data_IF_970408888976
#
_entry.id   IF_970408888976
#
_cell.length_a   1.000
_cell.length_b   1.000
_cell.length_c   1.000
_cell.angle_alpha   90.00
_cell.angle_beta   90.00
_cell.angle_gamma   90.00
#
_symmetry.space_group_name_H-M   'P 1'
#
loop_
_entity.id
_entity.type
_entity.pdbx_description
1 polymer ?
#
# COMPACT_ATOMS: atom_id res chain seq x y z
N UNK A 1 15.28 -14.12 3.26
CA UNK A 1 14.50 -12.69 3.70
C UNK A 1 14.59 -13.00 5.50
N UNK A 2 15.13 -11.40 5.27
CA UNK A 2 14.67 -11.30 7.72
C UNK A 2 13.79 -10.81 7.59
N UNK A 3 13.07 -11.50 8.54
CA UNK A 3 11.52 -11.38 9.25
C UNK A 3 12.53 -11.00 10.60
N UNK A 4 11.78 -9.40 10.81
CA UNK A 4 12.09 -8.82 11.97
C UNK A 4 10.92 -9.02 13.30
N UNK A 5 11.43 -9.25 14.68
CA UNK A 5 10.62 -9.34 15.61
C UNK A 5 10.12 -8.05 15.55
N UNK A 6 8.88 -7.24 15.18
CA UNK A 6 8.76 -5.86 15.62
C UNK A 6 7.44 -5.93 16.59
N UNK A 7 7.84 -4.80 17.32
CA UNK A 7 6.59 -4.42 18.61
C UNK A 7 5.18 -4.08 17.77
N UNK A 8 4.19 -4.03 18.75
CA UNK A 8 2.86 -3.69 18.16
C UNK A 8 3.30 -2.16 18.52
N UNK A 9 3.24 -1.56 17.45
CA UNK A 9 3.56 0.32 17.62
C UNK A 9 3.12 0.86 16.08
N UNK A 10 2.74 2.41 16.14
CA UNK A 10 3.09 2.79 14.89
C UNK A 10 4.47 3.49 15.25
N UNK A 11 4.76 3.73 14.04
CA UNK A 11 5.92 4.94 13.59
C UNK A 11 5.39 5.74 12.19
N UNK A 12 6.42 7.06 12.29
CA UNK A 12 5.55 8.05 11.04
C UNK A 12 6.37 7.43 9.98
N UNK A 13 6.36 7.34 9.19
CA UNK A 13 6.98 7.35 7.78
C UNK A 13 6.74 8.43 6.80
N UNK A 14 7.37 9.42 6.38
CA UNK A 14 7.04 10.48 5.80
C UNK A 14 5.83 11.46 6.10
N UNK A 15 4.11 11.17 5.89
CA UNK A 15 3.34 12.03 6.42
C UNK A 15 2.27 11.09 6.72
N UNK A 16 2.99 9.76 6.78
CA UNK A 16 1.64 8.55 7.70
C UNK A 16 1.98 8.12 8.42
N UNK A 17 1.00 7.34 9.31
CA UNK A 17 1.50 6.89 10.95
C UNK A 17 1.20 5.09 10.03
N UNK A 18 2.61 4.53 10.21
CA UNK A 18 2.22 3.12 9.93
C UNK A 18 1.92 2.58 10.96
N UNK A 19 1.59 1.04 10.83
CA UNK A 19 1.75 -0.13 11.96
C UNK A 19 2.85 -0.81 11.47
N UNK A 20 3.91 -1.06 12.88
CA UNK A 20 4.87 -1.97 12.74
C UNK A 20 4.76 -3.27 12.26
N UNK A 21 3.58 -3.96 13.08
CA UNK A 21 2.87 -5.03 13.03
C UNK A 21 2.47 -5.32 11.72
N UNK A 22 1.20 -4.47 10.88
CA UNK A 22 0.99 -4.51 9.94
C UNK A 22 1.93 -4.65 8.33
N UNK A 23 2.66 -3.73 8.61
CA UNK A 23 4.00 -3.60 7.63
C UNK A 23 4.54 -4.48 7.83
N UNK A 24 5.30 -5.13 8.83
CA UNK A 24 5.96 -6.34 8.45
C UNK A 24 5.30 -7.88 8.24
N UNK A 25 4.27 -8.14 7.93
CA UNK A 25 3.43 -8.75 8.22
C UNK A 25 3.33 -9.28 6.20
N UNK A 26 3.08 -7.93 5.71
CA UNK A 26 3.02 -7.50 4.40
C UNK A 26 4.15 -7.76 3.61
N UNK A 27 5.40 -6.99 4.36
CA UNK A 27 6.60 -6.22 3.88
C UNK A 27 7.18 -7.55 2.39
N UNK A 28 7.43 -8.32 3.31
CA UNK A 28 8.00 -9.97 2.28
C UNK A 28 7.24 -10.02 1.25
N UNK A 29 6.16 -10.00 0.57
CA UNK A 29 5.29 -10.29 -0.11
C UNK A 29 5.23 -8.89 -0.81
N UNK A 30 5.06 -7.95 -0.14
CA UNK A 30 5.04 -6.69 -1.18
C UNK A 30 6.97 -6.57 -1.74
N UNK A 31 7.84 -6.73 -0.73
CA UNK A 31 9.04 -6.54 -1.49
C UNK A 31 9.01 -7.57 -2.99
N UNK A 32 8.61 -8.61 -2.96
CA UNK A 32 9.09 -9.60 -3.86
C UNK A 32 8.12 -8.93 -5.10
N UNK A 33 6.92 -8.94 -5.00
CA UNK A 33 5.93 -7.77 -6.05
C UNK A 33 6.65 -6.87 -6.53
N UNK A 34 7.39 -5.80 -6.14
CA UNK A 34 8.24 -4.77 -6.23
C UNK A 34 9.27 -5.33 -7.15
N UNK A 35 9.85 -6.48 -6.93
CA UNK A 35 11.43 -7.57 -7.94
C UNK A 35 10.75 -8.07 -9.12
N UNK A 36 9.40 -8.04 -8.96
CA UNK A 36 8.54 -8.49 -10.06
C UNK A 36 8.25 -7.60 -11.09
N UNK A 37 7.86 -6.60 -10.63
CA UNK A 37 8.10 -5.07 -11.74
C UNK A 37 9.25 -5.61 -12.42
N UNK A 38 8.71 -5.18 -14.33
CA UNK A 38 9.63 -5.23 -15.27
C UNK A 38 10.88 -4.37 -15.05
N UNK A 39 12.11 -4.31 -15.44
CA UNK A 39 12.95 -3.37 -15.56
C UNK A 39 13.26 -2.74 -17.19
N UNK A 40 12.24 -3.47 -18.33
CA UNK A 40 12.17 -2.88 -19.52
C UNK A 40 10.97 -2.70 -19.54
N UNK A 41 11.06 -1.76 -20.65
CA UNK A 41 9.97 -1.02 -21.11
C UNK A 41 8.90 -0.22 -20.31
N UNK A 42 7.39 -0.19 -20.27
CA UNK A 42 6.67 0.94 -20.13
C UNK A 42 6.03 0.33 -19.05
N UNK A 43 5.37 1.22 -17.93
CA UNK A 43 4.60 0.71 -17.15
C UNK A 43 3.01 1.85 -17.45
N UNK A 44 1.97 1.10 -17.91
CA UNK A 44 0.93 1.43 -18.33
C UNK A 44 -0.11 1.85 -17.66
N UNK A 45 -0.75 3.01 -17.04
CA UNK A 45 -1.60 3.65 -16.14
C UNK A 45 -2.56 2.80 -16.40
N UNK A 46 -2.90 2.40 -17.39
CA UNK A 46 -4.13 2.12 -17.62
C UNK A 46 -4.11 0.21 -16.94
N UNK A 47 -3.21 -0.37 -17.04
CA UNK A 47 -2.92 -1.16 -16.53
C UNK A 47 -2.95 -1.73 -14.86
N UNK A 48 -2.30 -0.64 -14.31
CA UNK A 48 -1.97 -0.14 -12.89
C UNK A 48 -3.90 0.09 -12.64
N UNK A 49 -4.32 0.91 -13.34
CA UNK A 49 -5.84 1.50 -12.83
C UNK A 49 -6.57 0.44 -12.48
N UNK A 50 -6.48 -0.85 -13.80
CA UNK A 50 -7.57 -1.81 -13.71
C UNK A 50 -7.01 -2.28 -12.87
N UNK A 51 -5.66 -2.56 -12.23
CA UNK A 51 -5.80 -3.40 -10.79
C UNK A 51 -6.15 -2.86 -9.46
N UNK A 52 -6.23 -1.67 -9.55
CA UNK A 52 -6.40 -0.24 -8.52
C UNK A 52 -8.19 -0.49 -8.75
N UNK A 53 -8.96 -0.87 -10.04
CA UNK A 53 -10.11 -1.22 -9.78
C UNK A 53 -10.85 -2.37 -9.15
N UNK A 54 -9.78 -3.80 -9.67
CA UNK A 54 -9.89 -5.20 -8.62
C UNK A 54 -9.46 -4.74 -7.32
N UNK A 55 -9.12 -4.17 -7.05
CA UNK A 55 -8.58 -3.69 -5.70
C UNK A 55 -9.77 -3.27 -5.09
N UNK A 56 -10.05 -1.62 -5.51
CA UNK A 56 -11.51 -1.31 -5.44
C UNK A 56 -12.54 -2.01 -4.71
N UNK A 57 -13.13 -2.91 -5.90
CA UNK A 57 -14.37 -3.92 -5.86
C UNK A 57 -14.24 -5.09 -4.58
N UNK A 58 -12.76 -5.16 -4.74
CA UNK A 58 -12.39 -6.65 -3.59
C UNK A 58 -12.79 -5.78 -2.10
N UNK A 59 -12.50 -4.13 -1.90
CA UNK A 59 -11.96 -4.10 -0.85
C UNK A 59 -14.29 -3.03 -0.18
N UNK A 60 -14.55 -3.04 -1.54
CA UNK A 60 -15.80 -2.78 -1.61
C UNK A 60 -17.03 -3.68 -1.09
N UNK A 61 -16.71 -4.90 -1.64
CA UNK A 61 -17.58 -6.20 -1.38
C UNK A 61 -16.83 -6.73 -0.02
N UNK A 62 -16.00 -6.69 0.58
CA UNK A 62 -16.01 -6.83 1.60
C UNK A 62 -16.26 -5.73 3.21
N UNK A 63 -16.49 -4.75 2.59
CA UNK A 63 -17.14 -3.58 3.28
C UNK A 63 -18.85 -3.87 3.74
N UNK A 64 -19.24 -4.05 2.14
CA UNK A 64 -20.74 -4.19 2.26
C UNK A 64 -21.49 -5.22 3.11
N UNK A 65 -20.49 -6.74 2.94
CA UNK A 65 -20.45 -7.36 3.56
C UNK A 65 -20.13 -7.16 4.85
N UNK A 66 -19.42 -6.32 5.83
CA UNK A 66 -18.86 -6.38 6.89
C UNK A 66 -17.45 -7.04 7.41
N UNK A 67 -17.49 -7.93 6.35
CA UNK A 67 -16.09 -8.81 6.77
C UNK A 67 -14.84 -7.70 7.11
N UNK A 68 -14.59 -7.18 8.34
CA UNK A 68 -13.58 -6.86 8.52
C UNK A 68 -12.39 -7.59 8.15
N UNK A 69 -12.44 -8.97 8.99
CA UNK A 69 -11.14 -9.36 8.91
C UNK A 69 -11.02 -10.01 7.26
N UNK A 70 -11.81 -10.38 6.53
CA UNK A 70 -11.33 -10.73 5.01
C UNK A 70 -11.60 -9.07 4.64
N UNK A 71 -11.52 -7.93 4.85
CA UNK A 71 -10.92 -6.47 4.58
C UNK A 71 -9.34 -7.03 4.70
N UNK A 72 -8.65 -7.26 6.12
CA UNK A 72 -7.52 -7.63 6.13
C UNK A 72 -6.57 -8.46 5.49
N UNK A 73 -7.76 -9.41 4.56
CA UNK A 73 -7.07 -10.26 3.95
C UNK A 73 -7.54 -9.76 2.65
N UNK A 74 -7.84 -8.95 2.38
CA UNK A 74 -7.55 -8.24 1.33
C UNK A 74 -6.50 -6.85 0.65
N UNK A 75 -6.02 -6.76 2.53
CA UNK A 75 -4.83 -5.72 2.51
C UNK A 75 -3.59 -6.65 1.87
N UNK A 76 -3.22 -7.36 1.05
CA UNK A 76 -2.12 -8.12 0.71
C UNK A 76 -0.95 -7.03 0.65
N UNK A 77 0.20 -7.97 0.35
CA UNK A 77 1.70 -7.51 0.11
C UNK A 77 1.70 -7.34 -1.29
N UNK A 78 0.65 -8.05 -2.09
CA UNK A 78 0.27 -7.25 -3.70
C UNK A 78 -0.50 -6.45 -4.03
N UNK A 79 -1.18 -6.06 -3.11
CA UNK A 79 -2.42 -4.90 -2.67
C UNK A 79 -1.54 -3.66 -2.29
N UNK A 80 -0.81 -3.93 -1.78
CA UNK A 80 -0.26 -2.69 -1.17
C UNK A 80 0.75 -2.30 -2.04
N UNK A 81 1.81 -3.31 -2.80
CA UNK A 81 2.56 -3.01 -3.58
C UNK A 81 2.30 -2.14 -5.37
N UNK A 82 0.99 -2.56 -5.65
CA UNK A 82 -0.53 -1.73 -6.28
C UNK A 82 -0.47 -0.42 -6.00
N UNK A 83 -0.74 -0.73 -4.79
CA UNK A 83 -1.14 0.91 -4.51
C UNK A 83 0.47 1.82 -4.72
N UNK A 84 1.33 1.54 -4.16
CA UNK A 84 2.88 1.70 -4.06
C UNK A 84 3.16 1.83 -5.51
N UNK A 85 2.75 1.45 -6.90
CA UNK A 85 3.02 1.85 -8.32
C UNK A 85 2.38 2.49 -8.32
N UNK A 86 0.82 2.41 -7.95
CA UNK A 86 0.23 3.37 -8.80
C UNK A 86 0.17 4.93 -8.38
N UNK A 87 0.66 5.67 -6.79
CA UNK A 87 1.34 6.28 -6.43
C UNK A 87 2.57 6.80 -6.75
N UNK A 88 3.87 6.18 -6.99
CA UNK A 88 4.88 6.39 -7.66
C UNK A 88 4.28 6.76 -8.91
N UNK A 89 3.57 6.42 -10.03
CA UNK A 89 3.46 6.49 -10.93
C UNK A 89 2.81 7.73 -11.13
N UNK A 90 1.56 8.10 -10.35
CA UNK A 90 1.57 9.24 -10.52
C UNK A 90 2.61 10.66 -10.08
N UNK A 91 3.51 10.37 -9.22
CA UNK A 91 4.56 11.75 -8.64
C UNK A 91 5.87 10.31 -8.56
N UNK A 92 6.47 10.63 -9.85
CA UNK A 92 7.78 9.86 -9.40
C UNK A 92 8.86 10.88 -9.05
N UNK A 93 9.26 10.31 -7.14
CA UNK A 93 9.95 10.73 -6.62
C UNK A 93 10.17 10.11 -5.69
N UNK A 94 11.24 10.60 -4.60
CA UNK A 94 11.04 9.93 -3.64
C UNK A 94 9.91 9.78 -2.37
N UNK A 95 9.90 8.35 -1.82
CA UNK A 95 8.88 8.18 -0.60
C UNK A 95 7.26 8.20 -1.66
N UNK A 96 7.47 8.26 -2.86
CA UNK A 96 6.03 8.20 -3.52
C UNK A 96 5.18 6.98 -2.86
N UNK A 97 5.89 5.93 -3.12
CA UNK A 97 5.18 4.21 -2.46
C UNK A 97 4.85 4.11 -0.96
N UNK A 98 5.76 5.00 -0.22
CA UNK A 98 5.41 5.32 1.54
C UNK A 98 4.82 5.86 1.57
N UNK A 99 4.14 6.66 0.84
CA UNK A 99 3.01 7.49 1.11
C UNK A 99 1.53 6.85 0.70
N UNK A 100 1.22 6.21 -0.62
CA UNK A 100 0.30 5.63 -0.49
C UNK A 100 0.24 4.22 0.26
N UNK A 101 0.85 3.46 1.00
CA UNK A 101 0.78 1.99 1.50
C UNK A 101 0.87 2.64 3.03
N UNK A 102 1.78 3.69 3.23
CA UNK A 102 1.52 4.48 4.63
C UNK A 102 0.25 4.68 4.77
N UNK A 103 -0.50 5.20 4.38
CA UNK A 103 -1.78 6.31 4.24
C UNK A 103 -2.86 4.84 4.54
N UNK A 104 -2.76 3.82 3.62
CA UNK A 104 -3.80 2.44 3.59
C UNK A 104 -3.28 1.69 4.90
N UNK A 105 -2.45 1.75 5.24
CA UNK A 105 -1.70 0.93 6.51
C UNK A 105 -2.16 1.49 7.85
N UNK A 106 -2.29 2.96 7.67
CA UNK A 106 -2.61 3.66 8.85
C UNK A 106 -4.23 3.30 8.89
N UNK A 107 -5.18 4.10 8.09
CA UNK A 107 -6.37 3.49 7.85
C UNK A 107 -6.59 2.60 8.74
N UNK A 108 -5.78 1.15 8.14
CA UNK A 108 -6.59 0.02 8.30
C UNK A 108 -5.95 -0.51 9.69
N UNK A 109 -5.23 -0.28 10.35
CA UNK A 109 -5.15 0.34 11.60
C UNK A 109 -6.01 0.56 12.73
N UNK A 110 -6.66 0.97 12.28
CA UNK A 110 -8.31 2.29 12.86
C UNK A 110 -9.08 1.06 12.97
N UNK A 111 -9.34 0.76 11.35
CA UNK A 111 -10.68 -0.69 11.11
C UNK A 111 -10.15 -1.82 12.43
N UNK A 112 -9.00 -2.28 12.33
CA UNK A 112 -8.66 -3.39 13.59
C UNK A 112 -8.62 -3.21 14.71
N UNK A 113 -8.61 -1.61 15.41
CA UNK A 113 -8.58 -1.27 16.79
C UNK A 113 -10.07 -0.97 17.11
N UNK A 114 -10.44 -0.33 16.64
CA UNK A 114 -11.62 0.25 16.58
C UNK A 114 -13.06 -0.53 17.22
N UNK A 115 -13.69 -0.03 18.21
CA UNK A 115 -14.96 -1.05 18.56
C UNK A 115 -16.17 -0.69 17.60
N UNK A 116 -16.06 0.36 17.25
CA UNK A 116 -17.46 0.93 16.24
C UNK A 116 -17.68 0.69 14.64
N UNK A 117 -18.57 -0.02 14.64
CA UNK A 117 -18.82 -0.43 13.02
C UNK A 117 -18.90 0.93 12.33
N UNK A 118 -19.42 1.82 12.82
CA UNK A 118 -19.62 3.14 11.84
C UNK A 118 -18.16 3.72 11.71
N UNK A 119 -17.23 3.66 12.65
CA UNK A 119 -15.61 4.00 12.64
C UNK A 119 -14.80 3.06 11.47
N UNK A 120 -15.17 1.67 11.81
CA UNK A 120 -14.80 0.99 10.90
C UNK A 120 -15.17 1.15 9.29
N UNK A 121 -16.35 1.00 8.89
CA UNK A 121 -17.19 1.52 7.87
C UNK A 121 -16.48 2.96 7.18
N UNK A 122 -16.56 4.23 7.84
CA UNK A 122 -15.75 5.38 7.53
C UNK A 122 -14.30 5.20 7.02
N UNK A 123 -13.11 4.30 7.70
CA UNK A 123 -12.09 4.20 7.33
C UNK A 123 -11.48 3.54 6.31
N UNK A 124 -12.52 2.51 6.38
CA UNK A 124 -12.77 1.44 4.46
C UNK A 124 -13.35 2.28 3.36
N UNK A 125 -14.37 3.28 3.91
CA UNK A 125 -14.54 4.25 2.61
C UNK A 125 -13.35 4.95 2.35
N UNK A 126 -12.88 5.48 3.54
CA UNK A 126 -11.40 5.92 2.98
C UNK A 126 -10.56 5.42 2.51
N UNK A 127 -9.88 4.21 2.82
CA UNK A 127 -9.04 3.43 1.93
C UNK A 127 -10.02 3.25 0.54
N UNK A 128 -10.77 2.67 0.03
CA UNK A 128 -11.61 3.55 -1.17
C UNK A 128 -11.35 4.22 -2.33
N UNK A 129 -11.67 5.38 -1.34
CA UNK A 129 -11.33 6.99 -1.47
C UNK A 129 -9.97 6.79 -1.99
N UNK A 130 -9.22 6.65 -2.15
CA UNK A 130 -7.59 6.55 -1.67
C UNK A 130 -7.44 5.72 -3.02
N UNK A 131 -8.09 4.55 -3.03
CA UNK A 131 -7.41 3.59 -4.00
C UNK A 131 -8.52 4.54 -5.77
N UNK A 132 -9.53 5.10 -5.47
CA UNK A 132 -10.10 5.63 -6.84
C UNK A 132 -9.34 6.36 -7.20
N UNK A 133 -9.08 7.58 -6.03
CA UNK A 133 -7.78 9.02 -6.08
C UNK A 133 -6.57 8.60 -7.13
N UNK A 134 -6.17 7.33 -6.88
CA UNK A 134 -4.65 6.87 -7.31
C UNK A 134 -5.24 6.81 -8.72
N UNK A 135 -6.21 5.65 -8.88
CA UNK A 135 -6.64 5.36 -10.13
C UNK A 135 -7.23 6.45 -11.14
N UNK A 136 -7.60 7.39 -10.42
CA UNK A 136 -7.83 8.32 -11.55
C UNK A 136 -6.80 9.31 -11.66
N UNK A 137 -5.48 9.38 -10.83
CA UNK A 137 -4.56 10.36 -11.01
C UNK A 137 -3.38 9.28 -12.60
N UNK A 138 -3.75 7.98 -12.31
CA UNK A 138 -2.88 7.47 -12.91
C UNK A 138 -2.90 6.87 -14.71
N UNK A 139 -4.50 6.65 -14.93
CA UNK A 139 -5.44 7.04 -16.31
C UNK A 139 -4.53 8.07 -17.27
N UNK A 140 -3.80 7.22 -18.28
CA UNK A 140 -2.89 8.01 -19.34
C UNK A 140 -1.71 8.30 -18.73
N UNK A 141 -0.92 8.32 -17.45
CA UNK A 141 0.45 8.31 -17.25
C UNK A 141 1.29 6.78 -17.83
N UNK A 142 2.55 7.86 -18.11
CA UNK A 142 3.03 6.35 -18.64
C UNK A 142 4.56 6.50 -18.15
N UNK A 143 5.24 5.33 -17.80
CA UNK A 143 6.83 5.79 -17.34
C UNK A 143 7.44 4.56 -17.31
N UNK A 144 8.96 4.56 -17.42
CA UNK A 144 9.70 3.72 -18.17
C UNK A 144 9.73 3.02 -16.30
N UNK A 145 9.66 1.30 -16.79
CA UNK A 145 9.72 0.40 -16.25
C UNK A 145 10.71 0.67 -14.98
N UNK A 146 11.94 1.00 -15.41
CA UNK A 146 13.08 0.77 -14.88
C UNK A 146 13.05 1.99 -13.35
N UNK A 147 12.62 3.16 -13.89
CA UNK A 147 12.84 4.09 -12.91
C UNK A 147 11.56 4.12 -12.25
N UNK A 148 10.53 3.54 -12.06
CA UNK A 148 9.87 3.17 -11.35
C UNK A 148 9.96 2.16 -10.09
N UNK A 149 10.79 1.15 -10.72
CA UNK A 149 10.62 0.10 -10.47
C UNK A 149 12.10 0.35 -9.13
N UNK A 150 13.41 1.17 -10.05
CA UNK A 150 14.34 1.55 -9.07
C UNK A 150 13.81 2.33 -7.92
N UNK A 151 12.70 3.43 -8.08
CA UNK A 151 12.14 4.03 -7.28
C UNK A 151 11.50 2.94 -5.94
N UNK A 152 11.01 2.79 -6.65
CA UNK A 152 9.94 1.69 -5.91
C UNK A 152 11.24 0.75 -4.40
N UNK A 153 12.67 0.42 -5.16
CA UNK A 153 13.26 -0.71 -4.39
C UNK A 153 13.52 0.49 -3.60
N UNK A 154 13.85 1.83 -4.07
CA UNK A 154 14.73 2.84 -2.89
C UNK A 154 13.54 3.10 -1.79
N UNK A 155 12.31 3.42 -1.77
CA UNK A 155 11.27 3.35 -1.11
C UNK A 155 11.38 2.46 0.14
N UNK A 156 11.06 0.52 -0.59
CA UNK A 156 11.01 0.01 -0.03
C UNK A 156 12.76 -0.06 1.01
N UNK A 157 13.61 0.06 0.29
CA UNK A 157 14.87 0.11 1.12
C UNK A 157 14.78 0.88 2.49
N UNK A 158 14.09 1.56 2.90
CA UNK A 158 13.79 3.25 3.70
C UNK A 158 13.04 2.69 4.59
N UNK A 159 11.72 2.06 4.13
CA UNK A 159 11.41 1.20 4.78
C UNK A 159 11.23 0.41 5.96
N UNK A 160 12.45 -1.04 5.20
CA UNK A 160 12.87 -1.98 6.01
C UNK A 160 13.79 -0.79 7.18
N UNK A 161 14.71 0.17 6.35
CA UNK A 161 15.72 1.01 7.65
C UNK A 161 14.69 1.48 8.48
N UNK A 162 13.54 1.71 8.16
CA UNK A 162 12.89 2.36 9.79
C UNK A 162 11.97 1.55 10.25
N UNK A 163 11.74 0.11 9.99
CA UNK A 163 11.14 -1.02 10.58
C UNK A 163 12.09 -1.06 11.51
N UNK A 164 13.82 -1.17 10.82
CA UNK A 164 14.24 -1.70 11.93
C UNK A 164 15.12 -0.38 12.91
N UNK A 165 15.30 0.55 12.73
CA UNK A 165 15.19 1.49 13.71
C UNK A 165 14.10 1.92 14.31
N UNK A 166 12.98 1.90 14.29
CA UNK A 166 11.97 2.60 15.05
C UNK A 166 11.15 1.05 15.73
N UNK A 167 10.55 0.05 15.14
CA UNK A 167 10.42 -0.83 15.52
C UNK A 167 10.96 -2.33 16.00
N UNK A 168 11.96 -2.38 16.12
CA UNK A 168 12.49 -3.30 17.04
C UNK A 168 12.99 -2.57 17.96
#
# INVERSE_FOLDING_TARGET
MVTFNVKDKGFSAGGATMSCRLLEERRDEMSRQILATPDTGEIDGADVAEQLDALEAQFKKQQDSKDWLGLGAAITGNALATIGLGTCLETLGGGCMLAGVGKVLAMYSVIDTAGSESEKARQASAIRAEITEIRQRVVGKKSQAKALRDQMIKDATAMCMDVTASCL
#
